data_IF_867176444674
#
_entry.id   IF_867176444674
#
_cell.length_a   1.000
_cell.length_b   1.000
_cell.length_c   1.000
_cell.angle_alpha   90.00
_cell.angle_beta   90.00
_cell.angle_gamma   90.00
#
_symmetry.space_group_name_H-M   'P 1'
#
loop_
_entity.id
_entity.type
_entity.pdbx_description
1 polymer ?
#
# COMPACT_ATOMS: atom_id res chain seq x y z
N UNK A 1 16.81 -3.16 -9.66
CA UNK A 1 18.17 -4.34 -9.25
C UNK A 1 18.89 -4.17 -8.21
N UNK A 2 19.41 -3.40 -7.52
CA UNK A 2 20.53 -3.76 -6.17
C UNK A 2 19.48 -4.23 -5.20
N UNK A 3 18.58 -3.35 -5.02
CA UNK A 3 17.13 -3.79 -3.80
C UNK A 3 17.01 -5.59 -4.05
N UNK A 4 17.04 -6.10 -5.18
CA UNK A 4 16.89 -7.82 -5.62
C UNK A 4 17.73 -8.72 -4.83
N UNK A 5 18.96 -7.74 -5.35
CA UNK A 5 20.30 -8.89 -4.59
C UNK A 5 20.68 -8.19 -3.78
N UNK A 6 20.46 -7.07 -2.64
CA UNK A 6 20.68 -7.27 -1.02
C UNK A 6 19.46 -8.23 -0.58
N UNK A 7 18.22 -8.44 -1.35
CA UNK A 7 16.98 -9.26 -0.53
C UNK A 7 17.89 -10.61 -0.59
N UNK A 8 18.63 -11.16 -1.48
CA UNK A 8 19.21 -12.66 -2.05
C UNK A 8 20.68 -12.65 -1.08
N UNK A 9 21.51 -11.62 -0.69
CA UNK A 9 22.38 -11.64 0.84
C UNK A 9 21.57 -11.86 1.87
N UNK A 10 20.61 -11.11 2.55
CA UNK A 10 19.72 -11.37 3.49
C UNK A 10 19.27 -12.64 3.69
N UNK A 11 18.12 -13.69 3.17
CA UNK A 11 17.37 -14.16 3.20
C UNK A 11 17.96 -16.01 2.76
N UNK A 12 19.50 -15.72 2.48
CA UNK A 12 19.65 -17.03 1.53
C UNK A 12 19.19 -17.29 0.01
N UNK A 13 20.26 -17.48 -0.63
CA UNK A 13 19.60 -17.62 -2.11
C UNK A 13 18.54 -18.25 -2.67
N UNK A 14 18.16 -19.42 -1.99
CA UNK A 14 16.99 -20.78 -2.42
C UNK A 14 15.75 -20.05 -1.96
N UNK A 15 15.32 -19.96 -0.83
CA UNK A 15 14.23 -19.57 0.12
C UNK A 15 14.06 -18.32 -0.07
N UNK A 16 15.01 -17.37 -0.60
CA UNK A 16 14.71 -15.91 -0.75
C UNK A 16 14.08 -15.93 -2.24
N UNK A 17 14.86 -16.78 -2.86
CA UNK A 17 14.30 -17.09 -4.71
C UNK A 17 12.77 -16.85 -5.00
N UNK A 18 12.42 -18.09 -4.18
CA UNK A 18 11.46 -18.60 -4.15
C UNK A 18 10.73 -17.71 -3.53
N UNK A 19 10.10 -17.43 -2.33
CA UNK A 19 9.16 -16.13 -2.06
C UNK A 19 9.47 -15.01 -2.68
N UNK A 20 10.17 -14.61 -3.15
CA UNK A 20 10.68 -13.56 -3.80
C UNK A 20 9.41 -13.42 -5.09
N UNK A 21 9.65 -14.58 -6.22
CA UNK A 21 9.14 -14.80 -7.37
C UNK A 21 7.98 -15.39 -7.10
N UNK A 22 6.89 -15.85 -5.52
CA UNK A 22 5.91 -16.01 -5.51
C UNK A 22 5.00 -14.65 -5.53
N UNK A 23 5.63 -13.91 -4.71
CA UNK A 23 5.53 -12.38 -3.87
C UNK A 23 4.92 -11.73 -5.48
N UNK A 24 5.79 -11.98 -6.07
CA UNK A 24 5.94 -11.05 -7.57
C UNK A 24 5.23 -11.84 -8.83
N UNK A 25 5.00 -12.92 -8.75
CA UNK A 25 4.32 -13.38 -9.94
C UNK A 25 2.57 -13.22 -9.25
N UNK A 26 2.25 -13.53 -7.84
CA UNK A 26 0.90 -12.89 -7.64
C UNK A 26 0.72 -11.42 -7.80
N UNK A 27 1.40 -10.67 -7.15
CA UNK A 27 1.35 -9.17 -7.06
C UNK A 27 0.93 -8.95 -8.50
N UNK A 28 1.79 -9.44 -9.49
CA UNK A 28 1.51 -8.86 -10.85
C UNK A 28 0.76 -9.21 -11.52
N UNK A 29 -0.15 -10.61 -11.29
CA UNK A 29 -1.52 -11.39 -11.50
C UNK A 29 -2.08 -10.13 -11.28
N UNK A 30 -2.32 -9.92 -9.94
CA UNK A 30 -3.00 -9.28 -9.33
C UNK A 30 -3.19 -7.49 -9.71
N UNK A 31 -2.22 -7.08 -9.82
CA UNK A 31 -2.28 -6.11 -10.89
C UNK A 31 -2.32 -5.84 -12.05
N UNK A 32 -2.61 -6.71 -12.87
CA UNK A 32 -3.45 -7.19 -13.79
C UNK A 32 -5.12 -7.09 -13.58
N UNK A 33 -5.32 -7.72 -12.57
CA UNK A 33 -6.76 -7.78 -12.18
C UNK A 33 -7.23 -6.06 -11.73
N UNK A 34 -6.71 -5.06 -10.78
CA UNK A 34 -6.69 -4.22 -10.44
C UNK A 34 -6.87 -3.19 -11.25
N UNK A 35 -5.97 -3.35 -12.68
CA UNK A 35 -5.99 -2.41 -13.27
C UNK A 35 -7.11 -2.22 -14.60
N UNK A 36 -7.87 -3.42 -14.69
CA UNK A 36 -8.75 -3.85 -15.07
C UNK A 36 -10.45 -2.32 -15.01
N UNK A 37 -9.84 -2.49 -13.79
CA UNK A 37 -10.71 -1.54 -12.42
C UNK A 37 -9.71 -0.17 -12.90
N UNK A 38 -10.94 0.82 -13.03
CA UNK A 38 -10.40 2.18 -13.94
C UNK A 38 -10.25 2.87 -12.10
N UNK A 39 -8.91 2.89 -11.35
CA UNK A 39 -8.81 3.14 -10.27
C UNK A 39 -8.13 4.43 -10.37
N UNK A 40 -8.43 5.03 -9.49
CA UNK A 40 -6.91 6.38 -9.45
C UNK A 40 -5.80 5.92 -8.76
N UNK A 41 -4.76 6.84 -9.10
CA UNK A 41 -3.49 6.08 -9.12
C UNK A 41 -3.05 5.84 -7.47
N UNK A 42 -3.31 6.71 -6.61
CA UNK A 42 -3.17 6.58 -5.22
C UNK A 42 -4.08 5.33 -4.93
N UNK A 43 -5.19 5.28 -4.69
CA UNK A 43 -5.72 3.77 -4.24
C UNK A 43 -5.57 2.20 -4.93
N UNK A 44 -4.95 2.47 -6.23
CA UNK A 44 -3.67 1.55 -7.23
C UNK A 44 -3.12 0.89 -5.81
N UNK A 45 -1.83 1.90 -5.85
CA UNK A 45 -0.41 1.55 -5.06
C UNK A 45 -1.14 0.74 -3.38
N UNK A 46 -2.18 1.98 -2.77
CA UNK A 46 -2.56 1.36 -1.38
C UNK A 46 -3.24 0.35 -1.69
N UNK A 47 -4.03 -0.25 -2.45
CA UNK A 47 -4.72 -1.81 -2.50
C UNK A 47 -3.54 -2.70 -3.07
N UNK A 48 -2.76 -2.26 -4.00
CA UNK A 48 -1.27 -3.26 -4.25
C UNK A 48 -0.72 -3.26 -2.36
N UNK A 49 -0.08 -2.19 -1.67
CA UNK A 49 0.71 -2.20 -0.79
C UNK A 49 -0.24 -3.34 0.28
N UNK A 50 -1.40 -3.47 0.70
CA UNK A 50 -2.29 -4.21 1.28
C UNK A 50 -2.54 -5.43 0.57
N UNK A 51 -2.61 -5.83 -0.33
CA UNK A 51 -2.17 -6.65 -0.92
C UNK A 51 -1.46 -7.78 -0.47
N UNK A 52 -0.22 -7.49 -0.71
CA UNK A 52 1.27 -7.91 -0.66
C UNK A 52 1.48 -8.32 0.91
N UNK A 53 1.38 -6.97 1.41
CA UNK A 53 1.11 -7.31 3.35
C UNK A 53 0.09 -8.80 3.26
N UNK A 54 -0.63 -9.00 2.98
CA UNK A 54 -1.60 -10.25 3.27
C UNK A 54 -0.77 -11.40 2.41
N UNK A 55 -0.40 -11.18 1.24
CA UNK A 55 0.41 -12.31 0.72
C UNK A 55 1.44 -12.42 1.69
N UNK A 56 2.73 -11.67 2.11
CA UNK A 56 3.32 -11.81 2.96
C UNK A 56 3.30 -12.32 4.42
N UNK A 57 2.18 -11.84 4.79
CA UNK A 57 1.74 -12.56 5.95
C UNK A 57 1.09 -14.21 6.03
N UNK A 58 0.16 -14.23 4.81
CA UNK A 58 -0.18 -15.47 4.91
C UNK A 58 1.11 -16.39 4.66
N UNK A 59 2.35 -16.37 3.44
CA UNK A 59 3.54 -16.63 3.70
C UNK A 59 4.00 -16.85 4.70
N UNK A 60 4.24 -15.84 5.68
CA UNK A 60 4.74 -15.79 7.38
C UNK A 60 4.64 -17.00 7.92
N UNK A 61 3.17 -17.38 7.98
CA UNK A 61 2.45 -18.11 9.05
C UNK A 61 2.66 -19.54 8.02
N UNK A 62 2.40 -19.75 6.92
CA UNK A 62 2.99 -20.71 6.46
C UNK A 62 4.29 -21.24 6.60
N UNK A 63 5.29 -20.22 6.36
CA UNK A 63 6.91 -20.51 6.68
C UNK A 63 6.94 -20.60 7.74
N UNK A 64 6.15 -20.69 8.55
CA UNK A 64 6.40 -20.28 10.38
C UNK A 64 6.27 -21.83 10.70
N UNK A 65 5.11 -22.56 10.30
CA UNK A 65 4.41 -24.56 10.02
C UNK A 65 5.13 -25.38 9.66
N UNK A 66 6.42 -24.41 8.81
CA UNK A 66 7.66 -25.07 8.33
C UNK A 66 8.83 -24.87 9.09
N UNK A 67 8.65 -24.37 9.74
CA UNK A 67 10.20 -24.10 10.47
C UNK A 67 11.36 -23.47 10.35
N UNK A 68 10.69 -22.48 9.21
CA UNK A 68 11.70 -21.36 8.45
C UNK A 68 11.92 -20.16 9.57
N UNK A 69 12.91 -19.53 10.06
CA UNK A 69 12.85 -18.04 10.72
C UNK A 69 12.63 -17.23 9.63
N UNK A 70 11.13 -17.04 9.94
CA UNK A 70 10.42 -16.17 8.46
C UNK A 70 10.64 -14.76 8.95
N UNK A 71 11.26 -13.94 10.13
CA UNK A 71 11.70 -12.88 10.53
C UNK A 71 12.22 -11.80 9.19
N UNK A 72 13.00 -12.27 8.35
CA UNK A 72 13.34 -11.61 7.08
C UNK A 72 12.59 -11.11 6.43
N UNK A 73 11.70 -12.07 6.20
CA UNK A 73 10.82 -11.74 4.45
C UNK A 73 9.96 -10.12 4.51
N UNK A 74 9.40 -10.29 6.16
CA UNK A 74 9.02 -8.77 6.34
C UNK A 74 9.96 -7.69 5.81
N UNK A 75 11.12 -7.61 6.51
CA UNK A 75 11.57 -6.77 6.53
C UNK A 75 12.22 -6.11 5.14
N UNK A 76 11.81 -6.54 3.78
CA UNK A 76 12.13 -5.90 2.63
C UNK A 76 11.34 -4.80 2.33
N UNK A 77 9.69 -4.95 2.64
CA UNK A 77 8.85 -4.26 2.66
C UNK A 77 9.24 -2.72 3.00
N UNK A 78 9.18 -2.16 4.00
CA UNK A 78 9.89 -1.26 4.88
C UNK A 78 11.41 -0.73 4.15
N UNK A 79 12.18 -1.69 3.03
CA UNK A 79 13.51 -0.86 2.81
C UNK A 79 12.69 -0.63 1.49
N UNK A 80 11.69 -1.09 0.21
CA UNK A 80 11.28 -1.07 -0.72
C UNK A 80 10.58 0.49 -0.36
N UNK A 81 9.63 0.78 0.89
CA UNK A 81 8.63 1.98 0.76
C UNK A 81 9.70 2.95 1.32
N UNK A 82 11.00 3.08 2.06
CA UNK A 82 11.87 3.62 2.58
C UNK A 82 12.72 4.40 0.43
N UNK A 83 13.09 3.05 0.01
CA UNK A 83 14.10 3.35 -1.25
C UNK A 83 12.83 4.14 -1.99
N UNK A 84 12.29 3.84 -2.12
CA UNK A 84 10.84 4.66 -3.14
C UNK A 84 10.15 5.81 -2.50
N UNK A 85 10.10 6.60 -1.47
CA UNK A 85 10.03 7.26 -0.71
C UNK A 85 11.15 8.47 -0.71
N UNK A 86 12.82 8.63 -0.91
CA UNK A 86 14.03 8.44 -1.04
C UNK A 86 13.75 9.03 -2.91
N UNK A 87 13.59 8.24 -3.81
CA UNK A 87 13.69 8.08 -4.91
C UNK A 87 12.31 9.56 -5.43
N UNK A 88 11.04 9.41 -4.80
CA UNK A 88 10.40 10.69 -4.87
C UNK A 88 10.56 11.85 -4.37
N UNK A 89 11.15 11.70 -3.23
CA UNK A 89 11.95 12.94 -2.77
C UNK A 89 12.84 13.62 -3.98
N UNK A 90 14.20 12.52 -4.04
CA UNK A 90 14.84 13.21 -4.85
C UNK A 90 13.95 13.49 -5.94
N UNK A 91 13.62 13.31 -6.79
CA UNK A 91 12.90 13.93 -8.30
C UNK A 91 12.43 14.72 -7.95
N UNK A 92 11.90 15.14 -6.64
CA UNK A 92 11.05 16.21 -6.33
C UNK A 92 11.82 17.36 -5.92
N UNK A 93 12.86 17.23 -5.40
CA UNK A 93 13.87 18.17 -5.15
C UNK A 93 14.70 18.94 -6.66
N UNK A 94 14.71 17.67 -7.17
CA UNK A 94 15.46 18.16 -9.02
C UNK A 94 14.52 18.76 -9.64
N UNK A 95 12.96 18.58 -9.43
CA UNK A 95 12.05 19.04 -10.18
C UNK A 95 12.01 20.23 -9.88
N UNK A 96 11.74 20.47 -8.42
CA UNK A 96 10.93 21.43 -7.75
C UNK A 96 12.03 21.94 -6.95
N UNK A 97 12.04 23.36 -6.41
CA UNK A 97 12.47 24.10 -5.33
C UNK A 97 12.75 23.13 -4.28
N UNK A 98 14.01 23.25 -3.39
CA UNK A 98 13.79 22.68 -2.49
C UNK A 98 13.12 23.29 -1.21
N UNK A 99 12.29 24.26 -0.85
CA UNK A 99 11.13 24.41 -0.15
C UNK A 99 9.97 23.73 -0.56
N UNK A 100 9.20 23.53 -1.37
CA UNK A 100 8.52 22.40 -1.83
C UNK A 100 8.81 21.13 -1.21
N UNK A 101 9.88 20.44 -1.53
CA UNK A 101 10.35 19.22 -0.73
C UNK A 101 10.22 18.95 0.93
N UNK A 102 10.39 20.43 1.58
CA UNK A 102 10.35 20.52 2.97
C UNK A 102 8.93 20.28 3.38
N UNK A 103 8.02 21.48 2.48
CA UNK A 103 6.68 20.86 2.39
C UNK A 103 6.12 20.06 2.63
N UNK A 104 6.30 19.08 1.05
CA UNK A 104 5.89 17.67 1.09
C UNK A 104 6.29 16.46 2.22
N UNK A 105 7.42 16.86 2.75
CA UNK A 105 8.03 15.50 3.58
C UNK A 105 7.68 16.04 5.06
N UNK A 106 7.88 17.11 4.93
CA UNK A 106 7.17 17.30 6.85
C UNK A 106 5.43 17.28 6.75
N UNK A 107 4.44 17.36 5.54
CA UNK A 107 3.52 16.82 5.55
C UNK A 107 3.28 15.48 5.56
N UNK A 108 4.55 14.65 4.93
CA UNK A 108 4.27 13.08 5.10
C UNK A 108 4.36 12.94 5.94
N UNK A 109 5.71 13.53 6.58
CA UNK A 109 6.19 12.96 8.15
C UNK A 109 5.03 13.40 8.97
N UNK A 110 4.33 14.28 9.22
CA UNK A 110 2.71 14.56 10.33
C UNK A 110 1.69 13.85 9.74
N UNK A 111 1.73 13.71 9.04
CA UNK A 111 0.69 12.08 8.49
C UNK A 111 1.09 10.77 9.07
N UNK A 112 2.38 10.53 8.56
CA UNK A 112 2.63 9.22 9.63
C UNK A 112 2.96 9.22 10.95
N UNK A 113 3.38 10.37 11.48
CA UNK A 113 3.05 10.47 12.89
C UNK A 113 1.30 9.76 13.27
N UNK A 114 0.65 10.95 12.70
CA UNK A 114 -0.61 10.67 13.37
C UNK A 114 -1.16 9.15 13.33
N UNK A 115 -0.84 8.59 12.02
CA UNK A 115 -1.05 7.07 11.88
C UNK A 115 -0.32 6.51 12.42
N UNK A 116 0.79 6.69 12.87
CA UNK A 116 1.60 5.64 13.73
C UNK A 116 0.58 5.87 15.08
N UNK A 117 0.33 6.90 15.29
CA UNK A 117 -0.22 7.25 16.92
C UNK A 117 -1.60 6.35 16.94
N UNK A 118 -2.18 6.40 15.92
CA UNK A 118 -3.80 5.87 15.81
C UNK A 118 -3.54 4.22 15.86
N UNK A 119 -2.87 3.59 14.94
CA UNK A 119 -2.04 2.87 14.73
C UNK A 119 -1.61 1.45 16.26
N UNK A 120 -0.65 2.56 17.60
CA UNK A 120 -0.55 2.23 18.42
C UNK A 120 -1.65 2.21 19.39
N UNK A 121 -2.77 2.56 19.25
CA UNK A 121 -3.78 2.79 19.91
C UNK A 121 -4.11 1.15 20.27
N UNK A 122 -4.93 0.59 21.28
CA UNK A 122 -4.88 -0.19 21.95
C UNK A 122 -6.11 -1.31 21.14
N UNK A 123 -7.23 -0.45 21.20
CA UNK A 123 -8.41 -1.10 20.12
C UNK A 123 -7.93 -1.51 18.48
N UNK A 124 -7.34 -0.28 18.18
CA UNK A 124 -6.71 -0.73 16.54
C UNK A 124 -5.81 -1.93 16.65
N UNK A 125 -4.88 -2.13 17.64
CA UNK A 125 -4.12 -3.70 17.75
C UNK A 125 -5.12 -4.67 17.83
N UNK A 126 -6.13 -4.17 18.80
CA UNK A 126 -7.10 -5.70 18.82
C UNK A 126 -7.95 -5.79 18.41
N UNK A 127 -8.60 -5.19 17.21
CA UNK A 127 -9.15 -4.86 15.86
C UNK A 127 -9.05 -5.74 14.80
N UNK A 128 -7.77 -5.17 14.72
CA UNK A 128 -6.54 -5.62 13.43
C UNK A 128 -6.38 -7.05 13.60
N UNK A 129 -5.54 -7.60 14.50
CA UNK A 129 -4.98 -8.72 15.22
C UNK A 129 -6.41 -9.89 15.16
N UNK A 130 -7.44 -9.52 15.66
CA UNK A 130 -8.29 -10.61 16.18
C UNK A 130 -9.19 -10.42 15.26
N UNK A 131 -9.80 -9.90 13.86
CA UNK A 131 -10.49 -9.92 12.85
C UNK A 131 -9.67 -9.64 11.68
N UNK A 132 -9.14 -10.49 10.93
CA UNK A 132 -8.37 -9.98 9.74
C UNK A 132 -9.58 -9.83 8.84
N UNK A 133 -10.65 -10.19 8.98
CA UNK A 133 -11.89 -9.96 7.91
C UNK A 133 -11.81 -8.51 7.80
N UNK A 134 -11.57 -7.61 8.90
CA UNK A 134 -11.84 -6.16 8.62
C UNK A 134 -10.42 -5.54 7.35
N UNK A 135 -9.75 -6.09 7.29
CA UNK A 135 -8.66 -5.85 5.88
C UNK A 135 -9.27 -5.66 4.88
N UNK A 136 -10.55 -6.80 4.89
CA UNK A 136 -11.32 -6.79 3.51
C UNK A 136 -12.10 -5.73 3.66
N UNK A 137 -12.60 -5.24 4.48
CA UNK A 137 -13.27 -4.30 4.73
C UNK A 137 -12.90 -2.82 4.01
N UNK A 138 -11.37 -2.78 4.84
CA UNK A 138 -11.17 -1.38 4.46
C UNK A 138 -10.56 -2.02 2.92
N UNK A 139 -10.11 -2.48 2.58
CA UNK A 139 -9.91 -2.79 1.17
C UNK A 139 -11.08 -2.10 0.76
N UNK A 140 -12.21 -2.63 0.82
CA UNK A 140 -13.33 -2.26 -0.09
C UNK A 140 -13.69 -0.97 0.18
N UNK A 141 -13.67 -0.17 0.72
CA UNK A 141 -13.83 1.11 1.40
C UNK A 141 -12.70 2.26 0.41
N UNK A 142 -11.27 1.15 0.07
CA UNK A 142 -10.53 1.74 -0.39
C UNK A 142 -10.64 1.94 -1.79
N UNK A 143 -11.44 0.79 -2.42
CA UNK A 143 -11.89 0.78 -3.67
C UNK A 143 -13.12 1.23 -3.98
N UNK A 144 -13.74 1.63 -3.08
CA UNK A 144 -15.26 2.48 -3.47
C UNK A 144 -14.48 3.93 -3.45
N UNK A 145 -13.55 4.39 -2.33
CA UNK A 145 -12.96 5.74 -2.50
C UNK A 145 -12.16 5.60 -3.91
N UNK A 146 -11.66 4.61 -4.48
CA UNK A 146 -10.65 4.99 -5.48
C UNK A 146 -11.50 4.82 -6.91
N UNK A 147 -12.84 4.33 -6.77
CA UNK A 147 -13.70 4.36 -7.93
C UNK A 147 -14.33 5.74 -7.99
N UNK A 148 -14.15 6.67 -6.79
CA UNK A 148 -14.90 7.76 -6.82
C UNK A 148 -14.06 8.62 -7.72
N UNK A 149 -14.89 9.07 -8.97
CA UNK A 149 -14.59 10.07 -9.90
C UNK A 149 -14.23 11.46 -9.70
N UNK A 150 -14.66 11.59 -8.57
CA UNK A 150 -14.36 13.20 -8.03
C UNK A 150 -15.77 13.92 -8.31
N UNK A 151 -16.98 13.17 -8.48
CA UNK A 151 -18.24 14.20 -8.39
C UNK A 151 -18.11 15.24 -7.01
N UNK A 152 -17.87 16.35 -7.27
CA UNK A 152 -17.98 16.95 -5.77
C UNK A 152 -19.56 16.78 -5.47
N UNK A 153 -19.30 16.26 -3.73
CA UNK A 153 -20.70 16.17 -3.00
C UNK A 153 -21.65 17.67 -3.48
N UNK A 154 -20.97 18.58 -3.50
CA UNK A 154 -21.45 20.23 -3.75
C UNK A 154 -21.93 19.65 -5.44
N UNK A 155 -21.78 19.54 -6.13
CA UNK A 155 -22.27 19.33 -7.76
C UNK A 155 -23.53 18.46 -8.07
N UNK A 156 -23.47 17.72 -6.70
CA UNK A 156 -24.85 16.91 -7.07
C UNK A 156 -26.24 17.67 -6.34
N UNK A 157 -26.09 18.63 -5.78
CA UNK A 157 -27.31 19.98 -5.87
C UNK A 157 -27.73 20.68 -7.04
N UNK A 158 -26.35 20.26 -8.19
CA UNK A 158 -26.52 21.87 -9.37
C UNK A 158 -26.80 20.88 -10.28
N UNK A 159 -27.46 19.91 -10.35
CA UNK A 159 -27.81 19.11 -11.11
C UNK A 159 -29.13 17.91 -10.52
N UNK A 160 -30.12 18.70 -10.04
CA UNK A 160 -31.32 18.41 -9.96
C UNK A 160 -32.22 18.77 -11.13
N UNK A 161 -32.56 18.06 -12.03
CA UNK A 161 -32.87 18.31 -13.09
C UNK A 161 -34.52 19.13 -12.65
N UNK A 162 -34.31 20.24 -13.70
CA UNK A 162 -35.39 20.88 -13.70
C UNK A 162 -36.32 20.43 -14.24
N UNK A 163 -37.53 20.31 -13.80
CA UNK A 163 -38.83 19.90 -14.73
C UNK A 163 -39.26 20.33 -16.14
N UNK A 164 -38.79 19.41 -16.83
CA UNK A 164 -39.35 19.14 -18.70
C UNK A 164 -40.66 20.43 -18.39
N UNK A 165 -40.60 21.58 -19.12
CA UNK A 165 -41.28 22.88 -19.10
C UNK A 165 -42.71 21.86 -19.97
N UNK A 166 -44.03 22.08 -19.47
CA UNK A 166 -44.63 21.63 -20.73
C UNK A 166 -45.49 22.11 -21.67
#
# INVERSE_FOLDING_TARGET
PVLIAVAFVQTTLIPGLVAFLSVVSIGLAMRGYLSSLNLLLVSRISALIILVIFITAGLSIFGYQMGFNTGMTVTFFPMVIIAWTIERMSILWEEESGQEVLIQGSGSLFVAICAYLLMSAPLAGHLTFNFPELHFVVLGLILLMGQYTGYKLTELKRFTPMKAYD
#
